data_IF_009859253176
#
_entry.id   IF_009859253176
#
_cell.length_a   1.000
_cell.length_b   1.000
_cell.length_c   1.000
_cell.angle_alpha   90.00
_cell.angle_beta   90.00
_cell.angle_gamma   90.00
#
_symmetry.space_group_name_H-M   'P 1'
#
loop_
_entity.id
_entity.type
_entity.pdbx_description
1 polymer ?
#
# COMPACT_ATOMS: atom_id res chain seq x y z
N UNK A 1 -33.03 1.16 -2.35
CA UNK A 1 -31.69 0.60 -2.65
C UNK A 1 -31.96 0.05 -3.86
N UNK A 2 -31.17 0.70 -4.55
CA UNK A 2 -31.40 -0.21 -6.46
C UNK A 2 -30.11 0.06 -7.11
N UNK A 3 -29.12 0.31 -6.63
CA UNK A 3 -27.80 0.56 -7.36
C UNK A 3 -27.46 -0.84 -7.11
N UNK A 4 -27.46 -2.20 -5.79
CA UNK A 4 -27.10 -3.27 -6.04
C UNK A 4 -27.59 -4.06 -7.01
N UNK A 5 -28.99 -3.89 -7.49
CA UNK A 5 -29.69 -4.45 -8.50
C UNK A 5 -29.33 -4.14 -10.32
N UNK A 6 -28.60 -3.34 -10.40
CA UNK A 6 -28.01 -2.36 -11.64
C UNK A 6 -26.65 -2.73 -11.87
N UNK A 7 -26.12 -3.13 -11.02
CA UNK A 7 -24.67 -3.19 -11.58
C UNK A 7 -23.85 -5.17 -10.96
N UNK A 8 -23.52 -5.55 -11.95
CA UNK A 8 -23.22 -6.86 -12.39
C UNK A 8 -22.34 -6.96 -10.30
N UNK A 9 -22.41 -7.76 -10.13
CA UNK A 9 -21.39 -8.13 -8.88
C UNK A 9 -19.58 -7.90 -9.15
N UNK A 10 -18.95 -8.38 -10.50
CA UNK A 10 -17.85 -8.41 -11.10
C UNK A 10 -17.62 -6.74 -11.25
N UNK A 11 -18.81 -5.79 -11.81
CA UNK A 11 -18.52 -4.63 -11.79
C UNK A 11 -18.05 -3.59 -10.85
N UNK A 12 -19.38 -4.00 -9.44
CA UNK A 12 -18.82 -3.42 -8.07
C UNK A 12 -17.57 -4.02 -7.43
N UNK A 13 -17.11 -5.09 -7.74
CA UNK A 13 -15.77 -4.95 -6.70
C UNK A 13 -14.66 -4.28 -8.02
N UNK A 14 -14.66 -4.24 -9.12
CA UNK A 14 -13.69 -3.34 -10.51
C UNK A 14 -13.90 -1.38 -9.63
N UNK A 15 -15.46 -1.56 -9.19
CA UNK A 15 -15.16 -0.18 -8.65
C UNK A 15 -14.58 0.35 -7.60
N UNK A 16 -14.93 -0.85 -6.53
CA UNK A 16 -14.09 -0.39 -4.89
C UNK A 16 -12.39 -0.89 -5.44
N UNK A 17 -11.85 -1.73 -6.15
CA UNK A 17 -10.37 -1.43 -6.64
C UNK A 17 -10.52 -0.42 -6.67
N UNK A 18 -10.61 0.36 -7.92
CA UNK A 18 -10.43 1.74 -8.45
C UNK A 18 -10.50 2.72 -7.74
N UNK A 19 -11.58 2.58 -6.52
CA UNK A 19 -11.44 3.72 -5.67
C UNK A 19 -10.16 3.66 -4.55
N UNK A 20 -10.08 2.21 -3.77
CA UNK A 20 -8.68 2.12 -3.26
C UNK A 20 -7.47 2.81 -3.64
N UNK A 21 -6.77 2.03 -5.18
CA UNK A 21 -6.32 2.81 -5.46
C UNK A 21 -6.16 4.25 -6.03
N UNK A 22 -7.41 5.18 -6.44
CA UNK A 22 -7.49 6.03 -6.52
C UNK A 22 -7.12 7.11 -5.14
N UNK A 23 -7.32 6.73 -4.05
CA UNK A 23 -7.06 6.97 -2.87
C UNK A 23 -5.79 6.97 -2.35
N UNK A 24 -5.51 5.87 -2.63
CA UNK A 24 -3.84 5.78 -2.49
C UNK A 24 -3.29 7.00 -3.29
N UNK A 25 -3.26 6.69 -4.73
CA UNK A 25 -2.53 8.09 -5.67
C UNK A 25 -2.99 9.63 -5.12
N UNK A 26 -3.85 9.89 -4.72
CA UNK A 26 -4.12 11.49 -4.02
C UNK A 26 -3.60 11.18 -2.75
N UNK A 27 -3.35 10.70 -1.80
CA UNK A 27 -2.68 10.47 -0.79
C UNK A 27 -1.08 10.54 -1.24
N UNK A 28 -0.50 10.25 -1.73
CA UNK A 28 0.75 10.66 -2.88
C UNK A 28 0.85 11.61 -3.59
N UNK A 29 0.01 12.80 -3.35
CA UNK A 29 -0.45 13.99 -4.14
C UNK A 29 0.13 13.78 -6.35
N UNK A 30 -0.31 12.91 -5.91
CA UNK A 30 -0.40 12.15 -7.67
C UNK A 30 -1.31 12.73 -8.47
N UNK A 31 -2.13 13.92 -8.29
CA UNK A 31 -3.40 14.19 -9.17
C UNK A 31 -3.63 14.06 -10.53
N UNK A 32 -2.67 14.03 -11.40
CA UNK A 32 -2.42 14.03 -12.69
C UNK A 32 -2.81 12.52 -13.15
N UNK A 33 -1.91 11.29 -11.99
CA UNK A 33 -2.30 9.99 -12.04
C UNK A 33 -3.48 9.78 -12.15
N UNK A 34 -4.14 10.18 -10.10
CA UNK A 34 -5.33 9.77 -10.21
C UNK A 34 -6.62 9.85 -10.87
N UNK A 35 -6.36 11.19 -11.78
CA UNK A 35 -7.53 11.59 -12.59
C UNK A 35 -7.78 11.13 -13.90
N UNK A 36 -6.49 10.44 -14.29
CA UNK A 36 -6.35 9.27 -15.73
C UNK A 36 -6.90 7.82 -15.32
N UNK A 37 -6.41 7.70 -13.81
CA UNK A 37 -7.20 6.26 -13.80
C UNK A 37 -8.57 6.45 -13.26
N UNK A 38 -9.44 7.28 -12.91
CA UNK A 38 -10.48 7.60 -12.27
C UNK A 38 -11.49 7.72 -13.62
N UNK A 39 -11.14 7.86 -14.79
CA UNK A 39 -11.66 8.09 -16.12
C UNK A 39 -11.39 6.44 -16.81
N UNK A 40 -10.36 5.76 -16.60
CA UNK A 40 -9.97 4.73 -17.28
C UNK A 40 -10.93 3.68 -16.38
N UNK A 41 -10.49 4.21 -14.37
CA UNK A 41 -11.56 3.18 -14.01
C UNK A 41 -13.02 2.98 -14.28
N UNK A 42 -13.77 4.16 -14.73
CA UNK A 42 -15.14 4.48 -15.32
C UNK A 42 -14.87 3.79 -16.23
N UNK A 43 -14.39 3.85 -17.21
CA UNK A 43 -14.80 2.85 -18.36
C UNK A 43 -14.58 1.75 -18.25
N UNK A 44 -14.11 1.18 -17.51
CA UNK A 44 -13.69 -0.21 -17.07
C UNK A 44 -14.85 -0.88 -16.34
N UNK A 45 -15.41 0.04 -15.59
CA UNK A 45 -17.04 -0.43 -14.99
C UNK A 45 -17.85 -0.68 -16.07
N UNK A 46 -18.07 0.40 -16.74
CA UNK A 46 -18.97 0.67 -17.79
C UNK A 46 -19.03 -0.85 -18.88
N UNK A 47 -17.78 -0.89 -19.26
CA UNK A 47 -17.07 -1.99 -20.21
C UNK A 47 -17.55 -3.44 -19.18
N UNK A 48 -16.85 -3.53 -18.23
CA UNK A 48 -17.94 -4.77 -17.15
C UNK A 48 -18.98 -5.23 -16.94
N UNK A 49 -19.87 -4.12 -17.15
CA UNK A 49 -21.34 -4.17 -16.72
C UNK A 49 -22.05 -4.71 -17.82
N UNK A 50 -21.22 -4.06 -19.43
CA UNK A 50 -21.93 -4.29 -20.63
C UNK A 50 -21.57 -5.70 -21.09
N UNK A 51 -20.29 -6.22 -20.65
CA UNK A 51 -19.76 -7.63 -20.77
C UNK A 51 -20.79 -8.81 -19.92
N UNK A 52 -21.42 -8.18 -18.57
CA UNK A 52 -22.35 -9.51 -17.99
C UNK A 52 -23.44 -9.01 -18.45
N UNK A 53 -24.12 -8.41 -18.79
CA UNK A 53 -25.70 -8.20 -19.43
C UNK A 53 -25.77 -8.55 -20.87
N UNK A 54 -24.45 -9.50 -21.14
CA UNK A 54 -24.53 -10.33 -22.21
C UNK A 54 -24.22 -11.72 -21.91
N UNK A 55 -24.30 -12.13 -20.83
CA UNK A 55 -24.05 -13.43 -20.05
C UNK A 55 -22.63 -13.97 -20.24
N UNK A 56 -21.44 -12.72 -20.47
CA UNK A 56 -20.60 -13.12 -20.63
C UNK A 56 -19.86 -12.86 -18.90
N UNK A 57 -20.94 -13.60 -17.64
CA UNK A 57 -20.18 -13.29 -16.95
C UNK A 57 -18.77 -13.90 -16.07
N UNK A 58 -18.39 -15.15 -16.49
CA UNK A 58 -17.30 -15.85 -16.83
C UNK A 58 -15.84 -14.85 -16.73
N UNK A 59 -16.13 -14.30 -18.31
CA UNK A 59 -14.92 -13.44 -18.69
C UNK A 59 -14.75 -12.45 -18.14
N UNK A 60 -15.96 -11.94 -17.79
CA UNK A 60 -16.08 -10.44 -16.26
C UNK A 60 -15.05 -10.74 -14.58
N UNK A 61 -15.34 -12.06 -14.71
CA UNK A 61 -14.43 -12.72 -13.32
C UNK A 61 -13.04 -12.87 -13.86
N UNK A 62 -12.81 -13.35 -14.73
CA UNK A 62 -11.79 -13.76 -15.18
C UNK A 62 -10.75 -12.15 -15.46
N UNK A 63 -10.96 -11.28 -15.58
CA UNK A 63 -10.62 -9.42 -15.55
C UNK A 63 -10.45 -9.03 -14.32
N UNK A 64 -11.19 -9.52 -13.48
CA UNK A 64 -11.03 -8.99 -12.09
C UNK A 64 -9.99 -9.50 -11.51
N UNK A 65 -10.29 -10.91 -11.38
CA UNK A 65 -9.15 -11.80 -11.00
C UNK A 65 -7.69 -11.30 -11.37
N UNK A 66 -7.67 -10.95 -12.52
CA UNK A 66 -6.16 -10.41 -12.87
C UNK A 66 -5.32 -9.91 -12.31
N UNK A 67 -6.14 -8.77 -11.90
CA UNK A 67 -4.53 -7.87 -10.70
C UNK A 67 -4.28 -8.84 -9.73
N UNK A 68 -5.27 -9.44 -9.01
CA UNK A 68 -5.29 -9.71 -7.48
C UNK A 68 -4.26 -10.82 -7.74
N UNK A 69 -4.71 -11.70 -8.77
CA UNK A 69 -3.03 -12.76 -9.35
C UNK A 69 -2.33 -12.27 -9.49
N UNK A 70 -1.65 -11.27 -9.99
CA UNK A 70 -0.69 -10.14 -10.64
C UNK A 70 0.11 -9.93 -9.60
N UNK A 71 -0.91 -8.94 -8.52
CA UNK A 71 0.12 -8.42 -6.70
C UNK A 71 0.29 -9.58 -5.99
N UNK A 72 -0.55 -11.04 -5.78
CA UNK A 72 0.31 -12.16 -5.30
C UNK A 72 1.10 -13.07 -6.09
N UNK A 73 1.03 -12.90 -7.29
CA UNK A 73 2.71 -13.09 -8.07
C UNK A 73 3.84 -12.47 -7.95
N UNK A 74 4.04 -10.94 -7.80
CA UNK A 74 4.32 -9.70 -7.78
C UNK A 74 5.31 -9.98 -6.22
N UNK A 75 4.35 -10.18 -5.45
CA UNK A 75 4.93 -10.29 -3.69
C UNK A 75 5.37 -11.74 -3.75
N UNK A 76 5.06 -12.59 -4.34
CA UNK A 76 5.87 -13.67 -3.79
C UNK A 76 7.51 -13.86 -4.47
N UNK A 77 7.79 -13.46 -6.08
CA UNK A 77 8.61 -12.82 -6.09
C UNK A 77 9.70 -11.88 -5.35
N UNK A 78 9.02 -10.92 -4.99
CA UNK A 78 10.05 -9.72 -3.96
C UNK A 78 10.06 -10.55 -2.81
N UNK A 79 9.43 -11.56 -2.40
CA UNK A 79 9.60 -12.05 -0.88
C UNK A 79 11.05 -13.43 -1.32
N UNK A 80 10.99 -13.86 -2.60
CA UNK A 80 11.84 -14.78 -2.91
C UNK A 80 13.62 -14.26 -3.06
N UNK A 81 13.01 -13.07 -3.63
CA UNK A 81 14.37 -12.14 -4.20
C UNK A 81 15.05 -11.52 -2.54
N UNK A 82 14.37 -11.82 -1.99
CA UNK A 82 14.44 -10.52 -0.60
C UNK A 82 14.58 -9.31 -1.21
N UNK A 83 14.25 -8.30 -2.04
CA UNK A 83 14.24 -6.92 -2.22
C UNK A 83 13.45 -6.45 -0.58
N UNK A 84 12.52 -7.03 0.20
CA UNK A 84 12.29 -6.44 1.55
C UNK A 84 13.32 -6.31 1.89
N UNK A 85 14.48 -7.27 2.38
CA UNK A 85 15.34 -6.73 3.34
C UNK A 85 16.27 -6.15 2.79
N UNK A 86 16.67 -6.13 1.42
CA UNK A 86 17.38 -4.65 1.12
C UNK A 86 16.98 -3.17 0.98
N UNK A 87 15.77 -3.19 1.23
CA UNK A 87 15.06 -1.85 1.53
C UNK A 87 14.92 -1.41 2.65
N UNK A 88 14.72 -2.65 3.46
CA UNK A 88 14.66 -2.48 5.05
C UNK A 88 16.45 -1.92 5.60
N UNK A 89 17.51 -2.20 4.92
CA UNK A 89 18.36 -1.43 5.34
C UNK A 89 18.66 -0.57 4.38
N UNK A 90 18.44 -0.34 3.47
CA UNK A 90 18.57 1.31 2.84
C UNK A 90 17.64 2.21 3.18
N UNK A 91 16.40 1.60 4.04
CA UNK A 91 15.50 2.84 5.20
C UNK A 91 16.97 2.75 6.75
N UNK A 92 16.88 1.98 6.81
CA UNK A 92 17.68 2.31 8.34
C UNK A 92 19.60 3.17 8.23
N UNK A 93 19.00 3.69 7.34
CA UNK A 93 20.47 5.10 6.72
C UNK A 93 20.24 5.93 7.53
N UNK A 94 19.85 6.08 8.52
CA UNK A 94 19.17 7.85 9.25
C UNK A 94 19.88 7.80 10.62
N UNK A 95 20.51 6.61 11.20
CA UNK A 95 21.41 6.87 12.56
C UNK A 95 22.76 7.31 12.17
N UNK A 96 23.62 8.79 11.22
CA UNK A 96 24.76 9.01 10.95
C UNK A 96 25.30 8.09 12.03
N UNK A 97 26.61 7.77 11.69
CA UNK A 97 27.54 7.00 12.66
C UNK A 97 28.00 8.11 13.42
N UNK A 98 27.97 8.41 14.47
CA UNK A 98 28.52 9.60 15.51
C UNK A 98 29.94 9.81 15.21
N UNK A 99 30.40 10.52 14.67
CA UNK A 99 31.91 11.01 14.48
C UNK A 99 32.57 11.37 15.78
N UNK A 100 33.24 11.44 16.55
CA UNK A 100 33.73 11.69 17.93
C UNK A 100 33.33 12.87 18.51
N UNK A 101 32.92 14.25 18.05
CA UNK A 101 32.53 15.60 18.10
C UNK A 101 30.90 14.97 18.79
N UNK A 102 30.42 14.48 18.15
CA UNK A 102 28.80 14.05 18.50
C UNK A 102 28.62 13.12 19.27
N UNK A 103 29.05 12.44 19.97
CA UNK A 103 29.20 11.57 21.36
C UNK A 103 28.87 12.17 22.49
N UNK A 104 29.50 13.07 22.79
CA UNK A 104 29.33 13.96 24.03
C UNK A 104 28.39 14.53 24.00
N UNK A 105 27.75 15.30 23.22
CA UNK A 105 26.40 15.67 23.31
C UNK A 105 24.90 14.30 23.28
N UNK A 106 25.33 13.62 22.93
CA UNK A 106 24.69 11.96 22.77
C UNK A 106 24.46 11.96 24.28
N UNK A 107 25.54 12.00 25.37
CA UNK A 107 25.45 11.63 26.57
C UNK A 107 24.39 12.60 27.53
N UNK A 108 24.24 14.04 26.86
CA UNK A 108 23.39 14.88 27.36
C UNK A 108 22.29 14.85 27.49
N UNK A 109 21.88 14.61 25.99
CA UNK A 109 20.46 14.01 25.20
C UNK A 109 19.71 12.53 25.75
N UNK A 110 20.81 11.80 26.22
CA UNK A 110 20.50 10.58 26.48
C UNK A 110 19.96 10.44 28.12
N UNK A 111 20.39 11.68 28.87
CA UNK A 111 20.54 11.97 30.15
C UNK A 111 18.91 12.57 30.58
N UNK A 112 18.96 13.87 28.94
CA UNK A 112 17.93 14.28 29.37
C UNK A 112 16.54 13.96 29.03
N UNK A 113 16.75 12.60 27.87
CA UNK A 113 15.65 12.17 27.81
C UNK A 113 14.89 11.15 29.07
N UNK A 114 16.38 10.55 29.26
CA UNK A 114 16.17 9.62 30.42
C UNK A 114 15.41 9.84 31.57
N UNK A 115 15.37 11.32 31.92
CA UNK A 115 14.80 12.16 32.89
C UNK A 115 13.21 12.36 32.48
N UNK A 116 13.18 12.46 31.20
CA UNK A 116 11.79 12.80 30.57
C UNK A 116 10.40 11.35 30.32
N UNK A 117 11.65 10.20 30.01
CA UNK A 117 11.25 9.01 29.80
C UNK A 117 10.54 8.00 30.73
N UNK A 118 10.69 8.59 31.97
CA UNK A 118 10.85 8.16 33.38
C UNK A 118 9.42 7.29 33.16
N UNK A 119 8.54 7.45 32.37
CA UNK A 119 7.05 7.38 33.05
C UNK A 119 6.05 6.27 31.47
N UNK A 120 7.04 6.10 30.57
CA UNK A 120 6.63 5.20 29.58
C UNK A 120 7.48 3.94 28.98
N UNK A 121 7.17 2.42 29.50
CA UNK A 121 8.06 1.22 28.68
C UNK A 121 7.65 1.30 27.40
N UNK A 122 9.26 1.37 26.79
CA UNK A 122 9.07 1.01 25.15
C UNK A 122 10.29 0.00 25.54
N UNK A 123 9.57 -1.62 25.89
CA UNK A 123 9.83 -2.89 25.25
C UNK A 123 11.17 -3.22 24.68
N UNK A 124 12.25 -2.87 25.63
CA UNK A 124 13.28 -3.79 25.18
C UNK A 124 13.16 -5.03 25.29
N UNK A 125 12.71 -5.77 24.00
CA UNK A 125 13.11 -7.19 24.29
C UNK A 125 14.14 -7.75 22.96
N UNK A 126 15.27 -8.06 23.00
CA UNK A 126 15.87 -8.58 21.79
C UNK A 126 17.34 -8.79 22.54
N UNK A 127 17.27 -9.87 23.65
CA UNK A 127 18.47 -11.11 23.91
C UNK A 127 17.71 -12.28 24.13
N UNK A 128 17.09 -12.98 23.50
CA UNK A 128 17.35 -14.85 23.08
C UNK A 128 16.41 -15.35 22.08
#
# INVERSE_FOLDING_TARGET
MRFIDALCPPALLYLLYIVVHVGLDITLSLYATAAAKVVMGVAGVVILDALCSVDLGVVSWAIVATPFIMVALATSISLGLGIDRQVGLAIREGFASLTGDNLKNRDRLVSTLKDEVGALPLSQDSTY
#
